data_IF_997125764317
#
_entry.id   IF_997125764317
#
_cell.length_a   1.000
_cell.length_b   1.000
_cell.length_c   1.000
_cell.angle_alpha   90.00
_cell.angle_beta   90.00
_cell.angle_gamma   90.00
#
_symmetry.space_group_name_H-M   'P 1'
#
loop_
_entity.id
_entity.type
_entity.pdbx_description
1 polymer ?
#
# COMPACT_ATOMS: atom_id res chain seq x y z
N UNK A 1 2.17 23.68 68.85
CA UNK A 1 2.62 23.01 67.71
C UNK A 1 1.50 21.64 67.30
N UNK A 2 1.10 22.27 66.01
CA UNK A 2 0.45 20.96 64.52
C UNK A 2 -1.26 21.21 65.50
N UNK A 3 -2.39 20.69 63.99
CA UNK A 3 -2.26 21.03 62.69
C UNK A 3 -3.65 21.21 62.40
N UNK A 4 -3.82 22.41 61.89
CA UNK A 4 -5.15 22.44 61.12
C UNK A 4 -5.55 21.96 59.85
N UNK A 5 -6.81 20.98 60.29
CA UNK A 5 -7.29 20.40 59.09
C UNK A 5 -7.45 21.12 57.74
N UNK A 6 -7.45 20.94 56.34
CA UNK A 6 -7.79 21.77 55.18
C UNK A 6 -8.39 20.88 54.45
N UNK A 7 -9.67 20.84 54.11
CA UNK A 7 -10.55 20.45 53.64
C UNK A 7 -10.09 20.95 52.04
N UNK A 8 -9.39 20.46 51.27
CA UNK A 8 -9.51 20.13 49.73
C UNK A 8 -10.73 20.35 48.80
N UNK A 9 -11.28 21.09 48.25
CA UNK A 9 -12.43 20.83 47.24
C UNK A 9 -11.30 21.02 46.05
N UNK A 10 -11.13 20.20 45.72
CA UNK A 10 -10.35 19.98 44.18
C UNK A 10 -11.57 19.81 43.01
N UNK A 11 -12.40 21.42 42.33
CA UNK A 11 -12.74 21.33 41.47
C UNK A 11 -12.68 20.58 40.24
N UNK A 12 -13.84 19.73 40.24
CA UNK A 12 -13.22 18.96 38.55
C UNK A 12 -13.94 20.07 37.45
N UNK A 13 -13.15 20.60 36.49
CA UNK A 13 -12.70 21.48 35.69
C UNK A 13 -13.08 19.85 34.72
N UNK A 14 -13.71 19.47 33.75
CA UNK A 14 -14.18 18.97 32.54
C UNK A 14 -13.59 19.62 31.60
N UNK A 15 -12.84 19.63 30.80
CA UNK A 15 -12.55 19.76 29.54
C UNK A 15 -13.25 19.38 28.48
N UNK A 16 -14.30 19.28 28.41
CA UNK A 16 -15.06 18.43 27.40
C UNK A 16 -14.24 19.23 26.08
N UNK A 17 -13.20 18.79 25.57
CA UNK A 17 -12.98 19.34 24.20
C UNK A 17 -13.92 18.33 23.33
N UNK A 18 -14.96 18.64 22.35
CA UNK A 18 -15.65 18.29 21.58
C UNK A 18 -14.81 18.14 20.49
N UNK A 19 -15.30 17.27 19.28
CA UNK A 19 -14.21 17.05 18.09
C UNK A 19 -14.72 18.27 17.49
N UNK A 20 -13.82 18.81 17.11
CA UNK A 20 -13.09 20.67 16.04
C UNK A 20 -13.70 20.09 15.15
N UNK A 21 -15.03 20.64 14.56
CA UNK A 21 -15.41 20.67 13.17
C UNK A 21 -14.67 21.73 12.66
N UNK A 22 -13.26 21.86 11.90
CA UNK A 22 -12.57 22.27 10.88
C UNK A 22 -13.98 23.53 10.13
N UNK A 23 -13.67 24.61 10.42
CA UNK A 23 -14.45 25.61 9.71
C UNK A 23 -14.46 25.29 8.31
N UNK A 24 -15.15 24.83 7.73
CA UNK A 24 -15.68 24.60 6.16
C UNK A 24 -15.24 25.98 5.71
N UNK A 25 -13.68 26.81 5.39
CA UNK A 25 -14.12 28.21 4.83
C UNK A 25 -14.59 27.79 3.36
N UNK A 26 -15.99 28.39 3.36
CA UNK A 26 -16.45 28.63 2.04
C UNK A 26 -16.64 29.68 1.00
N UNK A 27 -15.45 30.11 1.27
CA UNK A 27 -14.94 31.21 0.46
C UNK A 27 -14.06 30.92 -1.02
N UNK A 28 -13.32 29.46 -0.56
CA UNK A 28 -12.66 28.52 -1.77
C UNK A 28 -13.75 27.45 -1.87
N UNK A 29 -14.72 27.31 -3.31
CA UNK A 29 -15.33 26.30 -3.52
C UNK A 29 -14.34 25.91 -5.00
N UNK A 30 -14.37 24.73 -4.51
CA UNK A 30 -13.34 23.68 -5.25
C UNK A 30 -14.79 23.09 -6.83
N UNK A 31 -14.37 22.73 -7.88
CA UNK A 31 -15.22 22.05 -9.11
C UNK A 31 -15.68 20.61 -8.27
N UNK A 32 -15.30 20.00 -6.96
CA UNK A 32 -15.30 18.75 -6.94
C UNK A 32 -14.28 18.33 -5.32
N UNK A 33 -15.41 17.94 -4.37
CA UNK A 33 -14.84 17.56 -3.78
C UNK A 33 -13.99 15.81 -3.03
N UNK A 34 -14.51 15.06 -3.71
CA UNK A 34 -14.08 13.52 -3.53
C UNK A 34 -13.68 13.49 -5.56
N UNK A 35 -13.03 13.17 -5.87
CA UNK A 35 -12.48 12.90 -7.16
C UNK A 35 -11.86 11.32 -7.19
N UNK A 36 -12.61 10.11 -7.94
CA UNK A 36 -11.73 8.60 -8.38
C UNK A 36 -10.80 9.02 -9.62
N UNK A 37 -10.00 9.20 -10.04
CA UNK A 37 -8.84 8.56 -11.36
C UNK A 37 -8.07 7.43 -10.75
N UNK A 38 -7.69 7.05 -12.11
CA UNK A 38 -7.00 5.69 -12.46
C UNK A 38 -5.43 6.02 -12.33
N UNK A 39 -4.57 4.68 -12.10
CA UNK A 39 -2.87 5.72 -12.32
C UNK A 39 -2.69 6.08 -13.46
N UNK A 40 -1.45 6.87 -13.68
CA UNK A 40 -1.24 7.92 -14.41
C UNK A 40 -2.21 8.55 -15.18
N UNK A 41 -3.39 8.53 -14.65
CA UNK A 41 -4.65 9.32 -15.07
C UNK A 41 -4.36 11.20 -14.70
N UNK A 42 -4.56 12.18 -15.36
CA UNK A 42 -5.29 13.42 -14.83
C UNK A 42 -6.22 14.14 -14.57
N UNK A 43 -6.25 14.78 -13.68
CA UNK A 43 -7.91 15.71 -13.48
C UNK A 43 -7.69 17.02 -13.46
N UNK A 44 -8.28 18.06 -14.10
CA UNK A 44 -8.43 19.49 -13.69
C UNK A 44 -9.01 19.65 -12.19
N UNK A 45 -8.86 19.69 -11.32
CA UNK A 45 -9.44 20.25 -9.79
C UNK A 45 -9.48 21.99 -10.14
N UNK A 46 -10.61 22.68 -10.44
CA UNK A 46 -10.92 23.93 -10.53
C UNK A 46 -10.82 24.65 -9.01
N UNK A 47 -10.39 25.71 -8.83
CA UNK A 47 -10.77 26.38 -7.37
C UNK A 47 -11.31 27.94 -7.71
N UNK A 48 -12.58 28.68 -7.47
CA UNK A 48 -13.49 29.67 -7.38
C UNK A 48 -12.94 29.87 -5.76
N UNK A 49 -12.71 31.43 -6.17
CA UNK A 49 -12.86 32.61 -4.89
C UNK A 49 -14.03 33.21 -4.94
N UNK A 50 -14.68 33.27 -4.02
CA UNK A 50 -15.68 34.70 -3.51
C UNK A 50 -16.01 35.05 -1.84
N UNK A 51 -15.41 36.47 -1.49
CA UNK A 51 -15.92 37.08 -1.11
C UNK A 51 -15.75 38.26 -1.19
N UNK A 52 -16.21 39.66 -0.52
CA UNK A 52 -16.83 40.63 -0.39
C UNK A 52 -15.26 41.50 -0.10
N UNK A 53 -14.80 42.04 -1.03
CA UNK A 53 -13.66 43.49 -0.62
C UNK A 53 -12.05 42.45 -0.40
N UNK A 54 -12.14 41.16 -0.80
CA UNK A 54 -11.10 40.36 -1.01
C UNK A 54 -10.74 39.91 -2.56
N UNK A 55 -9.42 39.44 -3.23
CA UNK A 55 -9.51 38.94 -3.94
C UNK A 55 -8.25 38.42 -3.85
N UNK A 56 -7.95 37.02 -3.98
CA UNK A 56 -6.47 36.51 -3.87
C UNK A 56 -5.71 36.55 -5.03
N UNK A 57 -4.31 36.13 -4.79
CA UNK A 57 -3.59 36.76 -5.90
C UNK A 57 -2.92 35.48 -6.43
N UNK A 58 -3.78 34.47 -6.26
CA UNK A 58 -3.64 32.99 -7.05
C UNK A 58 -3.66 32.04 -6.18
N UNK A 59 -3.98 31.06 -6.22
CA UNK A 59 -3.85 29.88 -5.16
C UNK A 59 -2.37 28.92 -5.39
N UNK A 60 -2.39 28.26 -3.99
CA UNK A 60 -1.32 27.17 -3.57
C UNK A 60 -2.18 26.43 -3.89
N UNK A 61 -1.26 25.14 -4.30
CA UNK A 61 -1.92 23.59 -4.48
C UNK A 61 -1.10 22.84 -3.46
N UNK A 62 -1.54 21.62 -3.31
CA UNK A 62 -0.12 20.96 -2.09
C UNK A 62 -1.41 19.54 -1.94
N UNK A 63 -0.58 18.49 -1.61
CA UNK A 63 -0.86 16.97 -1.57
C UNK A 63 -0.14 16.29 -0.30
N UNK A 64 -0.80 16.16 0.89
CA UNK A 64 -0.99 15.64 1.95
C UNK A 64 -0.26 13.93 1.43
N UNK A 65 0.13 13.42 0.13
CA UNK A 65 1.14 12.23 -0.19
C UNK A 65 1.01 12.17 -1.62
N UNK A 66 1.96 13.34 -1.70
CA UNK A 66 2.30 13.52 -3.57
C UNK A 66 2.81 11.68 -3.90
N UNK A 67 3.11 10.84 -3.73
CA UNK A 67 3.32 8.60 -3.76
C UNK A 67 1.93 8.92 -4.14
N UNK A 68 0.52 9.09 -3.55
CA UNK A 68 -0.49 8.65 -4.21
C UNK A 68 -0.93 9.61 -5.01
N UNK A 69 -0.66 10.94 -4.98
CA UNK A 69 -1.19 12.11 -6.13
C UNK A 69 -0.47 13.32 -5.81
N UNK A 70 -0.05 13.74 -7.13
CA UNK A 70 0.28 15.26 -7.19
C UNK A 70 -0.50 16.31 -7.62
N UNK A 71 -0.11 17.58 -7.43
CA UNK A 71 -0.79 18.28 -7.94
C UNK A 71 -0.14 19.54 -8.31
N UNK A 72 -0.11 20.12 -9.48
CA UNK A 72 0.63 21.56 -9.85
C UNK A 72 -0.90 22.19 -10.73
N UNK A 73 -0.92 23.21 -10.07
CA UNK A 73 -1.55 24.31 -10.54
C UNK A 73 -2.90 23.83 -10.14
N UNK A 74 -3.73 22.82 -9.98
CA UNK A 74 -5.01 22.29 -9.90
C UNK A 74 -4.54 20.99 -10.86
N UNK A 75 -3.92 20.26 -11.81
CA UNK A 75 -3.86 19.39 -12.02
C UNK A 75 -3.61 18.40 -11.18
N UNK A 76 -4.38 17.67 -10.89
CA UNK A 76 -4.17 16.09 -10.17
C UNK A 76 -3.65 14.74 -11.07
N UNK A 77 -2.48 14.61 -10.57
CA UNK A 77 -1.74 12.97 -11.33
C UNK A 77 -1.95 12.09 -10.30
N UNK A 78 -2.18 11.00 -11.01
CA UNK A 78 -2.77 9.91 -10.10
C UNK A 78 -1.25 8.68 -10.10
N UNK A 79 -0.54 8.85 -8.79
CA UNK A 79 1.23 8.26 -9.16
C UNK A 79 0.74 7.04 -8.04
N UNK A 80 0.22 6.49 -7.28
CA UNK A 80 0.06 5.21 -6.81
C UNK A 80 -1.29 4.77 -5.88
N UNK A 81 -2.01 3.97 -6.10
CA UNK A 81 -3.54 3.41 -5.68
C UNK A 81 -3.16 3.64 -4.23
N UNK A 82 -4.38 4.40 -4.30
CA UNK A 82 -4.66 4.60 -2.56
C UNK A 82 -5.30 5.98 -2.63
N UNK A 83 -5.52 6.27 -1.13
CA UNK A 83 -6.10 7.99 -0.75
C UNK A 83 -5.28 9.09 -0.45
N UNK A 84 -5.50 10.02 -0.88
CA UNK A 84 -4.56 11.08 -0.11
C UNK A 84 -5.77 12.25 -0.44
N UNK A 85 -5.29 13.91 -0.03
CA UNK A 85 -6.03 15.06 0.23
C UNK A 85 -5.19 15.86 -0.27
N UNK A 86 -5.95 16.90 -1.28
CA UNK A 86 -5.06 18.12 -2.42
C UNK A 86 -5.86 19.21 -1.56
N UNK A 87 -4.68 19.54 -1.09
CA UNK A 87 -5.16 21.28 -0.38
C UNK A 87 -5.13 22.24 -1.76
N UNK A 88 -5.84 22.79 -0.77
CA UNK A 88 -5.88 24.29 -1.84
C UNK A 88 -5.92 25.88 -0.87
N UNK A 89 -5.39 26.55 -1.02
CA UNK A 89 -5.14 27.91 -0.56
C UNK A 89 -5.16 29.29 -1.26
N UNK A 90 -5.49 30.22 -0.47
CA UNK A 90 -4.76 31.72 -0.66
C UNK A 90 -3.42 31.72 -0.71
N UNK A 91 -2.84 32.49 -1.20
CA UNK A 91 -1.10 32.68 -1.34
C UNK A 91 -0.67 33.36 0.02
N UNK A 92 -1.85 33.96 0.67
CA UNK A 92 -1.46 34.80 2.15
C UNK A 92 -2.16 33.47 3.28
N UNK A 93 -2.50 32.34 2.88
CA UNK A 93 -2.89 31.18 3.82
C UNK A 93 -4.18 31.59 4.63
N UNK A 94 -4.86 32.81 4.52
CA UNK A 94 -6.25 33.15 4.80
C UNK A 94 -6.93 32.45 4.42
N UNK A 95 -7.63 31.59 3.68
CA UNK A 95 -8.35 30.94 3.24
C UNK A 95 -7.85 29.05 2.71
N UNK A 96 -8.88 28.21 2.77
CA UNK A 96 -8.18 26.85 2.59
C UNK A 96 -9.53 26.13 2.32
N UNK A 97 -8.94 25.01 1.02
CA UNK A 97 -10.31 24.15 0.74
C UNK A 97 -9.35 22.80 0.63
N UNK A 98 -10.11 21.34 0.19
CA UNK A 98 -9.58 20.81 0.18
C UNK A 98 -10.68 19.61 -0.74
N UNK A 99 -9.90 18.42 -1.54
CA UNK A 99 -10.52 17.29 -2.24
C UNK A 99 -10.03 16.09 -1.81
N UNK A 100 -10.60 15.43 -1.32
CA UNK A 100 -10.39 13.45 -1.26
C UNK A 100 -10.27 13.53 -3.30
N UNK A 101 -8.55 12.57 -3.27
CA UNK A 101 -8.49 11.80 -4.23
C UNK A 101 -8.17 10.20 -3.83
N UNK A 102 -9.10 9.77 -4.92
CA UNK A 102 -8.80 8.48 -4.63
C UNK A 102 -8.14 7.47 -6.00
N UNK A 103 -6.65 7.33 -6.03
CA UNK A 103 -6.48 6.83 -7.16
C UNK A 103 -6.11 5.32 -7.05
N UNK A 104 -6.92 4.52 -8.38
CA UNK A 104 -7.13 3.22 -8.37
C UNK A 104 -6.34 2.52 -9.53
N UNK A 105 -5.82 1.10 -9.16
CA UNK A 105 -4.87 0.56 -10.29
C UNK A 105 -5.33 0.43 -11.24
N UNK A 106 -4.19 0.53 -12.36
CA UNK A 106 -5.23 -0.40 -13.71
C UNK A 106 -4.95 -1.61 -14.12
N UNK A 107 -3.71 -1.59 -13.56
CA UNK A 107 -3.38 -3.55 -13.81
C UNK A 107 -3.69 -4.22 -12.62
N UNK A 108 -4.48 -5.36 -13.07
CA UNK A 108 -5.26 -6.38 -12.57
C UNK A 108 -4.87 -7.47 -12.50
N UNK A 109 -3.15 -8.04 -13.17
CA UNK A 109 -2.97 -9.26 -13.31
C UNK A 109 -3.44 -10.20 -12.44
N UNK A 110 -3.31 -10.26 -10.78
CA UNK A 110 -3.33 -11.09 -9.87
C UNK A 110 -4.22 -10.23 -9.09
N UNK A 111 -4.82 -11.41 -8.47
CA UNK A 111 -5.78 -11.10 -7.01
C UNK A 111 -4.37 -10.94 -5.86
N UNK A 112 -4.04 -9.95 -4.85
CA UNK A 112 -3.45 -10.18 -3.67
C UNK A 112 -4.11 -11.58 -2.76
N UNK A 113 -2.92 -12.08 -2.13
CA UNK A 113 -3.38 -12.91 -1.10
C UNK A 113 -3.95 -12.30 0.21
N UNK A 114 -4.72 -13.21 0.79
CA UNK A 114 -5.02 -12.72 2.36
C UNK A 114 -3.63 -12.15 2.96
N UNK A 115 -4.21 -11.24 3.78
CA UNK A 115 -3.13 -10.47 4.42
C UNK A 115 -3.13 -10.38 5.53
N UNK A 116 -4.48 -10.88 6.49
CA UNK A 116 -4.33 -10.81 7.56
C UNK A 116 -3.53 -12.20 8.23
N UNK A 117 -2.20 -12.11 8.30
CA UNK A 117 -0.87 -12.88 8.99
C UNK A 117 -1.33 -13.39 10.62
N UNK A 118 -0.88 -13.88 10.81
CA UNK A 118 -0.92 -15.00 12.07
C UNK A 118 -2.45 -16.11 12.26
N UNK A 119 -3.17 -16.06 11.20
CA UNK A 119 -4.45 -16.80 11.57
C UNK A 119 -4.41 -18.04 11.50
N UNK A 120 -4.69 -18.82 11.58
CA UNK A 120 -4.88 -20.26 11.37
C UNK A 120 -5.26 -20.54 9.71
N UNK A 121 -4.49 -22.32 9.35
CA UNK A 121 -5.05 -22.55 8.88
C UNK A 121 -6.02 -22.87 8.37
N UNK A 122 -7.55 -22.89 8.92
CA UNK A 122 -8.65 -23.04 8.97
C UNK A 122 -9.78 -21.99 8.27
N UNK A 123 -8.76 -20.51 8.90
CA UNK A 123 -9.00 -19.29 8.53
C UNK A 123 -8.75 -19.12 6.92
N UNK A 124 -7.56 -19.35 6.51
CA UNK A 124 -7.16 -19.42 5.23
C UNK A 124 -8.02 -20.25 4.37
N UNK A 125 -8.15 -21.24 4.73
CA UNK A 125 -9.48 -22.27 4.36
C UNK A 125 -11.02 -21.78 3.73
N UNK A 126 -10.93 -21.20 4.91
CA UNK A 126 -12.39 -20.08 4.95
C UNK A 126 -12.79 -18.98 3.86
N UNK A 127 -11.50 -18.08 3.56
CA UNK A 127 -11.31 -17.03 3.24
C UNK A 127 -10.55 -16.81 1.80
N UNK A 128 -9.33 -17.69 1.68
CA UNK A 128 -9.27 -18.05 -0.04
C UNK A 128 -10.20 -18.27 -0.55
N UNK A 129 -10.04 -17.38 -1.85
CA UNK A 129 -11.49 -17.94 -2.77
C UNK A 129 -10.79 -18.22 -4.32
N UNK A 130 -9.63 -18.74 -4.32
CA UNK A 130 -9.03 -19.14 -5.25
C UNK A 130 -9.42 -21.29 -5.13
N UNK A 131 -9.24 -21.85 -5.96
CA UNK A 131 -9.27 -23.32 -5.61
C UNK A 131 -7.89 -24.21 -4.74
N UNK A 132 -8.56 -25.11 -3.96
CA UNK A 132 -7.60 -25.22 -3.39
C UNK A 132 -6.82 -26.36 -3.81
N UNK A 133 -5.39 -26.63 -3.94
CA UNK A 133 -4.89 -27.89 -4.62
C UNK A 133 -4.35 -28.49 -4.06
N UNK A 134 -3.50 -27.80 -2.52
CA UNK A 134 -3.00 -29.21 -1.74
C UNK A 134 -2.50 -28.82 -0.54
N UNK A 135 -2.41 -29.33 0.40
CA UNK A 135 -1.46 -29.36 1.76
C UNK A 135 -0.51 -30.32 2.04
N UNK A 136 0.91 -29.07 2.36
CA UNK A 136 2.17 -29.91 2.68
C UNK A 136 2.04 -29.77 4.11
N UNK A 137 3.04 -30.28 4.48
CA UNK A 137 3.53 -30.03 6.10
C UNK A 137 3.61 -28.23 6.51
N UNK A 138 4.41 -27.46 6.15
CA UNK A 138 4.16 -26.06 6.62
C UNK A 138 2.94 -25.35 5.35
N UNK A 139 2.95 -25.57 4.54
CA UNK A 139 1.83 -24.79 3.42
C UNK A 139 0.38 -25.55 3.29
N UNK A 140 -0.27 -24.64 2.52
CA UNK A 140 -1.32 -24.54 2.00
C UNK A 140 -1.31 -24.03 0.89
N UNK A 141 -1.47 -24.59 -0.75
CA UNK A 141 -1.18 -24.21 -1.66
C UNK A 141 -2.61 -24.68 -2.62
N UNK A 142 -2.81 -23.16 -3.46
CA UNK A 142 -4.12 -23.22 -3.94
C UNK A 142 -3.56 -22.73 -5.68
N UNK A 143 -4.26 -23.15 -6.16
CA UNK A 143 -4.26 -23.08 -7.47
C UNK A 143 -4.26 -21.67 -8.08
N UNK A 144 -3.58 -20.78 -9.19
CA UNK A 144 -3.47 -19.67 -9.73
C UNK A 144 -5.01 -19.25 -10.26
N UNK A 145 -5.48 -18.04 -10.19
CA UNK A 145 -6.27 -17.50 -10.97
C UNK A 145 -6.43 -17.75 -12.25
N UNK A 146 -5.33 -17.10 -13.35
CA UNK A 146 -5.29 -17.53 -14.58
C UNK A 146 -3.73 -17.81 -14.60
N UNK A 147 -3.34 -18.16 -16.38
CA UNK A 147 -2.52 -18.67 -17.05
C UNK A 147 -1.10 -17.74 -16.42
N UNK A 148 -0.90 -16.77 -15.72
CA UNK A 148 0.28 -16.00 -15.53
C UNK A 148 0.44 -16.11 -13.80
N UNK A 149 -0.27 -17.00 -13.50
CA UNK A 149 -0.20 -17.28 -11.92
C UNK A 149 -0.26 -18.67 -11.65
N UNK A 150 0.65 -19.25 -11.06
CA UNK A 150 0.71 -20.88 -11.11
C UNK A 150 0.26 -21.25 -10.26
N UNK A 151 0.51 -21.03 -8.74
CA UNK A 151 -0.01 -21.54 -7.43
C UNK A 151 0.38 -19.96 -6.93
N UNK A 152 -0.93 -20.11 -5.85
CA UNK A 152 -0.15 -19.17 -4.40
C UNK A 152 -0.47 -20.17 -3.30
N UNK A 153 0.85 -19.91 -2.48
CA UNK A 153 0.81 -20.62 -1.02
C UNK A 153 1.08 -19.60 0.11
N UNK A 154 0.40 -20.47 1.00
CA UNK A 154 0.52 -19.51 2.75
C UNK A 154 1.15 -20.62 3.59
N UNK A 155 2.22 -20.43 3.78
CA UNK A 155 3.49 -20.23 4.88
C UNK A 155 2.85 -20.61 6.24
N UNK A 156 2.80 -21.45 6.67
CA UNK A 156 2.46 -21.79 8.33
C UNK A 156 3.60 -22.12 9.44
N UNK A 157 4.27 -20.71 10.10
CA UNK A 157 5.03 -21.33 10.78
C UNK A 157 5.14 -21.52 12.29
N UNK A 158 5.27 -21.50 13.67
CA UNK A 158 5.19 -21.03 14.84
C UNK A 158 4.01 -20.46 15.23
N UNK A 159 3.98 -19.08 14.28
CA UNK A 159 2.64 -18.34 15.08
C UNK A 159 1.63 -18.26 14.04
N UNK A 160 1.44 -19.21 13.12
CA UNK A 160 -0.15 -19.47 12.51
C UNK A 160 0.80 -18.50 10.82
N UNK A 161 -0.25 -18.27 9.94
CA UNK A 161 0.10 -17.53 8.74
C UNK A 161 1.52 -16.82 8.43
N UNK A 162 2.66 -16.82 8.19
CA UNK A 162 3.51 -15.47 7.84
C UNK A 162 3.71 -15.25 7.06
N UNK A 163 3.58 -15.98 5.77
CA UNK A 163 4.31 -15.59 4.32
C UNK A 163 3.45 -16.39 3.53
N UNK A 164 3.16 -15.22 2.33
CA UNK A 164 2.34 -15.77 0.93
C UNK A 164 3.33 -15.42 -0.14
N UNK A 165 3.37 -16.53 -0.39
CA UNK A 165 4.08 -16.66 -2.49
C UNK A 165 2.96 -17.16 -3.64
N UNK A 166 3.64 -16.06 -4.50
CA UNK A 166 2.91 -15.93 -5.77
C UNK A 166 3.73 -16.88 -6.65
N UNK A 167 3.61 -18.16 -7.34
CA UNK A 167 4.48 -18.00 -8.65
C UNK A 167 3.66 -17.47 -9.46
N UNK A 168 4.83 -17.28 -10.38
CA UNK A 168 4.52 -16.36 -11.49
C UNK A 168 4.72 -17.33 -13.04
N UNK A 169 4.03 -17.35 -13.85
CA UNK A 169 4.89 -18.13 -15.47
C UNK A 169 5.81 -17.40 -15.80
N UNK A 170 7.19 -17.72 -15.47
CA UNK A 170 8.45 -17.21 -15.83
C UNK A 170 8.47 -16.93 -17.29
N UNK A 171 8.07 -15.54 -17.54
CA UNK A 171 8.28 -14.76 -18.83
C UNK A 171 8.71 -13.89 -18.79
N UNK A 172 9.51 -12.71 -19.73
CA UNK A 172 9.60 -11.54 -19.26
C UNK A 172 8.39 -10.74 -19.12
N UNK A 173 7.96 -11.06 -19.98
CA UNK A 173 6.18 -10.61 -20.38
C UNK A 173 5.65 -9.92 -18.80
N UNK A 174 5.14 -11.98 -18.00
CA UNK A 174 4.57 -11.77 -16.82
C UNK A 174 5.39 -10.93 -15.51
N UNK A 175 7.22 -10.94 -15.63
CA UNK A 175 7.94 -10.41 -14.87
C UNK A 175 7.10 -8.53 -15.27
N UNK A 176 7.36 -8.12 -16.33
CA UNK A 176 7.00 -6.41 -16.60
C UNK A 176 5.94 -6.22 -15.74
N UNK A 177 4.58 -7.05 -16.09
CA UNK A 177 3.50 -7.11 -15.85
C UNK A 177 3.31 -7.48 -14.58
N UNK A 178 4.00 -7.89 -13.27
CA UNK A 178 4.07 -8.36 -12.04
C UNK A 178 4.62 -6.48 -11.33
N UNK A 179 6.01 -6.71 -12.13
CA UNK A 179 6.48 -5.37 -11.99
C UNK A 179 5.12 -4.17 -11.69
N UNK A 180 4.57 -4.11 -12.45
CA UNK A 180 3.51 -2.68 -13.42
C UNK A 180 2.60 -3.24 -11.80
N UNK A 181 2.32 -4.36 -11.80
CA UNK A 181 0.59 -4.92 -10.95
C UNK A 181 1.52 -3.99 -9.34
N UNK A 182 2.75 -3.85 -8.88
CA UNK A 182 3.37 -4.04 -7.28
C UNK A 182 3.84 -2.49 -7.59
N UNK A 183 4.09 -2.03 -8.73
CA UNK A 183 4.55 -0.47 -8.47
C UNK A 183 3.26 0.60 -8.25
N UNK A 184 2.19 -0.03 -8.86
CA UNK A 184 1.12 0.62 -9.17
C UNK A 184 0.53 0.68 -7.24
N UNK A 185 0.30 0.00 -6.44
CA UNK A 185 0.24 -0.17 -5.21
C UNK A 185 0.98 0.28 -4.33
N UNK A 186 2.46 0.04 -4.23
CA UNK A 186 3.27 0.08 -3.23
C UNK A 186 5.19 1.03 -3.63
N UNK A 187 5.29 1.59 -2.92
CA UNK A 187 6.37 2.16 -2.93
C UNK A 187 7.59 1.22 -2.78
N UNK A 188 8.12 1.30 -4.03
CA UNK A 188 9.81 0.74 -3.82
C UNK A 188 10.38 1.34 -3.08
N UNK A 189 11.06 -0.19 -2.45
CA UNK A 189 12.01 0.54 -1.05
C UNK A 189 13.54 0.21 -1.85
N UNK A 190 14.00 -1.02 -2.42
CA UNK A 190 15.01 -1.53 -2.94
C UNK A 190 14.71 -2.27 -4.12
N UNK A 191 15.85 -1.74 -5.22
CA UNK A 191 15.72 -2.33 -6.36
C UNK A 191 17.41 -3.48 -6.15
N UNK A 192 17.48 -4.31 -6.77
CA UNK A 192 18.40 -5.19 -7.27
C UNK A 192 18.61 -5.50 -8.85
N UNK A 193 19.43 -6.30 -9.69
CA UNK A 193 19.09 -6.88 -10.78
C UNK A 193 17.95 -8.07 -10.66
N UNK A 194 17.94 -8.61 -9.59
CA UNK A 194 16.96 -9.96 -9.40
C UNK A 194 15.80 -9.97 -7.95
N UNK A 195 16.08 -8.78 -7.46
CA UNK A 195 14.58 -8.66 -6.20
C UNK A 195 14.04 -6.95 -6.51
N UNK A 196 13.03 -6.63 -6.07
CA UNK A 196 12.04 -5.84 -5.50
C UNK A 196 11.72 -5.56 -4.20
N UNK A 197 12.10 -4.77 -3.72
CA UNK A 197 11.22 -4.31 -1.90
C UNK A 197 10.49 -3.63 -1.76
N UNK A 198 9.25 -3.99 -1.54
CA UNK A 198 8.34 -2.96 -1.34
C UNK A 198 8.45 -3.32 0.38
N UNK A 199 7.86 -1.93 0.90
CA UNK A 199 7.54 -1.91 2.13
C UNK A 199 6.30 -1.16 2.78
N UNK A 200 5.45 -1.98 3.62
CA UNK A 200 4.31 -1.23 4.28
C UNK A 200 4.61 -1.13 5.98
N UNK A 201 3.82 -0.49 6.59
CA UNK A 201 3.88 -0.32 8.25
C UNK A 201 4.05 -1.86 8.53
N UNK A 202 3.06 -2.86 7.99
CA UNK A 202 2.54 -4.37 8.82
C UNK A 202 3.21 -5.52 7.86
N UNK A 203 4.00 -5.44 7.01
CA UNK A 203 4.45 -6.39 5.85
C UNK A 203 5.43 -5.91 4.43
N UNK A 204 6.33 -6.83 4.96
CA UNK A 204 7.08 -6.51 3.10
C UNK A 204 6.14 -7.14 1.95
N UNK A 205 6.56 -6.92 0.49
CA UNK A 205 6.68 -7.12 -0.74
C UNK A 205 7.36 -7.63 -1.08
N UNK A 206 8.15 -8.45 -1.81
CA UNK A 206 9.57 -8.47 -2.63
C UNK A 206 8.57 -9.56 -3.92
N UNK A 207 8.95 -8.57 -5.31
CA UNK A 207 9.27 -9.74 -6.45
C UNK A 207 10.81 -10.27 -6.69
N UNK A 208 11.08 -11.62 -6.79
CA UNK A 208 12.32 -11.89 -6.83
C UNK A 208 12.07 -12.81 -8.27
N UNK A 209 13.66 -13.09 -8.87
CA UNK A 209 13.70 -13.72 -9.82
C UNK A 209 15.09 -14.58 -9.23
N UNK A 210 14.61 -15.98 -9.06
CA UNK A 210 15.48 -17.04 -8.78
C UNK A 210 16.94 -17.47 -10.19
N UNK A 211 17.70 -17.77 -9.34
CA UNK A 211 18.73 -18.43 -9.92
C UNK A 211 18.54 -19.13 -11.19
N UNK A 212 16.71 -20.11 -11.21
CA UNK A 212 16.40 -20.95 -11.55
C UNK A 212 15.23 -20.37 -13.08
N UNK A 213 15.55 -19.34 -13.07
CA UNK A 213 14.54 -18.20 -13.30
C UNK A 213 12.76 -18.36 -13.38
N UNK A 214 12.95 -18.90 -11.95
CA UNK A 214 11.40 -18.41 -11.83
C UNK A 214 11.15 -17.06 -10.60
N UNK A 215 10.13 -16.81 -10.67
CA UNK A 215 9.61 -15.48 -10.81
C UNK A 215 8.45 -15.83 -8.94
N UNK A 216 8.74 -15.40 -8.31
CA UNK A 216 8.07 -15.20 -7.06
C UNK A 216 7.54 -13.89 -6.64
N UNK A 217 6.23 -13.72 -6.33
CA UNK A 217 5.89 -12.69 -5.30
C UNK A 217 5.26 -12.95 -3.68
N UNK A 218 6.13 -12.34 -2.73
CA UNK A 218 6.34 -12.80 -1.45
C UNK A 218 5.74 -11.77 -1.02
N UNK A 219 4.42 -11.92 0.09
CA UNK A 219 4.24 -11.03 1.26
C UNK A 219 4.78 -11.63 2.18
N UNK A 220 5.55 -10.79 3.24
CA UNK A 220 5.85 -11.43 4.61
C UNK A 220 5.74 -10.20 6.16
N UNK A 221 4.85 -10.92 6.78
CA UNK A 221 5.14 -10.07 8.12
C UNK A 221 6.10 -9.34 8.43
N UNK A 222 5.98 -7.99 8.70
CA UNK A 222 7.16 -7.17 9.65
C UNK A 222 7.10 -8.31 10.91
N UNK A 223 8.48 -8.64 12.02
CA UNK A 223 8.29 -9.03 13.17
C UNK A 223 9.45 -8.36 13.51
N UNK A 224 8.66 -7.51 14.99
CA UNK A 224 9.15 -6.39 15.61
C UNK A 224 10.57 -6.31 15.97
N UNK A 225 10.70 -5.20 15.60
CA UNK A 225 12.41 -4.08 15.60
C UNK A 225 13.67 -5.00 16.03
N UNK A 226 13.95 -5.09 14.06
CA UNK A 226 15.41 -5.11 14.05
C UNK A 226 15.05 -5.57 12.91
N UNK A 227 15.56 -4.52 11.88
CA UNK A 227 15.87 -4.58 10.52
C UNK A 227 16.95 -3.59 10.03
N UNK A 228 17.86 -3.36 11.05
CA UNK A 228 19.07 -2.86 10.83
C UNK A 228 20.13 -4.15 10.07
N UNK A 229 19.38 -4.78 10.05
CA UNK A 229 20.20 -6.54 9.48
C UNK A 229 19.86 -6.62 7.94
N UNK A 230 20.50 -6.57 6.85
CA UNK A 230 20.25 -6.99 5.65
C UNK A 230 19.51 -8.31 5.67
N UNK A 231 17.97 -8.27 4.78
CA UNK A 231 16.94 -9.34 4.31
C UNK A 231 18.09 -9.74 4.08
N UNK A 232 18.59 -11.20 4.61
CA UNK A 232 19.17 -12.16 4.08
C UNK A 232 18.15 -12.92 3.73
N UNK A 233 17.88 -12.82 2.29
CA UNK A 233 16.87 -13.34 1.29
C UNK A 233 17.65 -14.74 0.46
N UNK A 234 17.97 -15.63 1.58
CA UNK A 234 17.99 -17.14 1.30
C UNK A 234 17.15 -18.02 1.38
N UNK A 235 15.57 -17.61 0.35
CA UNK A 235 14.65 -18.04 -0.07
C UNK A 235 14.69 -19.22 -0.62
N UNK A 236 16.04 -19.99 -1.47
CA UNK A 236 15.74 -20.89 -2.68
C UNK A 236 15.76 -22.02 -1.45
N UNK A 237 16.34 -22.33 -0.57
CA UNK A 237 16.21 -23.68 0.60
C UNK A 237 15.31 -24.28 1.17
N UNK A 238 13.63 -22.73 1.66
CA UNK A 238 12.52 -23.32 2.10
C UNK A 238 11.56 -23.70 1.43
N UNK A 239 11.60 -23.30 -0.03
CA UNK A 239 11.14 -24.15 -1.21
C UNK A 239 11.32 -25.17 -2.24
N UNK A 240 12.09 -25.54 -1.95
CA UNK A 240 12.37 -26.82 -2.99
C UNK A 240 11.70 -28.35 -2.79
N UNK A 241 10.37 -27.63 -1.58
CA UNK A 241 9.64 -28.45 -1.28
C UNK A 241 7.89 -28.85 -2.26
N UNK A 242 8.26 -27.57 -2.88
CA UNK A 242 7.53 -26.76 -3.70
C UNK A 242 7.20 -26.84 -5.35
N UNK A 243 8.99 -26.95 -5.36
CA UNK A 243 9.52 -26.78 -6.57
C UNK A 243 9.62 -28.21 -7.46
N UNK A 244 9.16 -29.07 -7.52
CA UNK A 244 9.44 -30.51 -8.09
C UNK A 244 8.53 -30.59 -9.49
N UNK A 245 8.64 -29.70 -10.38
CA UNK A 245 9.09 -29.96 -11.79
C UNK A 245 9.54 -29.01 -12.67
N UNK A 246 10.80 -28.96 -13.86
CA UNK A 246 11.38 -28.19 -13.85
C UNK A 246 11.44 -27.48 -15.00
N UNK A 247 11.92 -26.15 -15.35
CA UNK A 247 12.33 -26.00 -16.87
C UNK A 247 13.54 -24.46 -16.83
N UNK A 248 14.34 -24.64 -18.10
CA UNK A 248 15.35 -24.89 -18.58
C UNK A 248 15.45 -23.40 -18.32
N UNK A 249 16.61 -22.61 -17.71
CA UNK A 249 16.26 -20.68 -17.78
C UNK A 249 16.50 -19.91 -19.13
N UNK A 250 15.66 -18.32 -18.86
CA UNK A 250 16.03 -17.82 -19.67
C UNK A 250 16.81 -16.95 -19.04
N UNK A 251 17.24 -15.48 -19.08
CA UNK A 251 18.10 -14.61 -18.20
C UNK A 251 16.65 -13.64 -18.33
N UNK A 252 16.23 -14.01 -17.11
CA UNK A 252 15.21 -12.97 -16.64
C UNK A 252 15.51 -11.96 -16.04
N UNK A 253 15.08 -10.43 -16.52
CA UNK A 253 16.00 -9.18 -15.51
C UNK A 253 14.76 -8.36 -15.26
N UNK A 254 14.86 -8.30 -13.83
CA UNK A 254 13.77 -6.93 -13.21
C UNK A 254 14.59 -5.71 -14.11
N UNK A 255 13.28 -4.81 -14.25
CA UNK A 255 13.30 -3.59 -14.58
C UNK A 255 12.18 -2.76 -14.50
N UNK A 256 12.64 -1.73 -13.55
CA UNK A 256 11.87 -0.44 -13.21
C UNK A 256 12.13 0.37 -13.78
N UNK A 257 10.61 0.89 -14.41
CA UNK A 257 10.70 1.46 -15.51
C UNK A 257 10.12 3.25 -15.13
#
# INVERSE_FOLDING_TARGET
>A
MKKSLYLLSFGLLFFACGPREEPQDTNIRLSDQEITIDYDDTYQLNAEFRREGYSPDGFVWDSDDEGIASVEDGMVTGNRAGVTQINVSTNDQLFTSSAMVTVVPTNMMLMEPLLDFRQTRQFVRDNETREFSMELDEFLVFEGENEKVEFVAYYFGNIGYQESIISITPTQQNLDEAVEFLVQRYEPLEATANAILFATDDYYVIIEVTEDSQVFILYLEIQGTNINGKLDLHISDKYDEILKSGHSGSDLEIKLK
#
